data_IF_250733084336
#
_entry.id   IF_250733084336
#
_cell.length_a   1.000
_cell.length_b   1.000
_cell.length_c   1.000
_cell.angle_alpha   90.00
_cell.angle_beta   90.00
_cell.angle_gamma   90.00
#
_symmetry.space_group_name_H-M   'P 1'
#
loop_
_entity.id
_entity.type
_entity.pdbx_description
1 polymer ?
#
# COMPACT_ATOMS: atom_id res chain seq x y z
N UNK A 1 21.53 4.67 2.40
CA UNK A 1 20.26 4.48 0.73
C UNK A 1 18.98 4.43 1.18
N UNK A 2 17.97 5.12 1.61
CA UNK A 2 17.25 5.31 1.77
C UNK A 2 16.03 4.72 0.50
N UNK A 3 15.50 3.47 -0.09
CA UNK A 3 14.61 3.07 -0.68
C UNK A 3 13.64 3.11 -0.72
N UNK A 4 12.75 4.28 -0.09
CA UNK A 4 11.22 4.29 0.14
C UNK A 4 10.16 3.82 -1.11
N UNK A 5 9.61 2.76 -0.99
CA UNK A 5 8.78 2.76 -2.37
C UNK A 5 7.24 2.35 -1.96
N UNK A 6 6.89 3.46 -2.66
CA UNK A 6 5.28 3.63 -2.45
C UNK A 6 4.53 3.82 -3.45
N UNK A 7 3.67 2.43 -3.32
CA UNK A 7 2.59 2.09 -4.40
C UNK A 7 1.47 3.10 -4.57
N UNK A 8 1.24 3.92 -4.89
CA UNK A 8 0.03 4.97 -4.65
C UNK A 8 -0.46 4.72 -6.11
N UNK A 9 -1.52 4.25 -5.77
CA UNK A 9 -2.69 4.21 -6.78
C UNK A 9 -3.78 4.33 -6.67
N UNK A 10 -4.07 6.32 -6.92
CA UNK A 10 -5.25 6.89 -7.02
C UNK A 10 -5.84 6.96 -7.61
N UNK A 11 -5.46 6.67 -9.30
CA UNK A 11 -5.61 6.72 -10.29
C UNK A 11 -5.61 5.38 -11.29
N UNK A 12 -5.60 4.12 -10.78
CA UNK A 12 -5.46 2.93 -12.36
C UNK A 12 -4.25 2.73 -12.49
N UNK A 13 -3.20 3.81 -12.05
CA UNK A 13 -1.94 3.38 -11.91
C UNK A 13 -1.22 2.53 -10.92
N UNK A 14 -0.28 2.22 -11.30
CA UNK A 14 1.10 1.70 -10.21
C UNK A 14 2.16 2.40 -10.28
N UNK A 15 2.16 3.20 -9.29
CA UNK A 15 3.48 4.08 -9.29
C UNK A 15 4.87 3.39 -8.09
N UNK A 16 6.05 3.38 -8.92
CA UNK A 16 7.00 3.25 -8.35
C UNK A 16 7.94 4.35 -7.92
N UNK A 17 8.15 4.88 -6.61
CA UNK A 17 9.14 6.25 -6.14
C UNK A 17 10.51 5.66 -5.89
N UNK A 18 11.42 6.21 -6.85
CA UNK A 18 13.14 6.13 -7.33
C UNK A 18 13.24 7.34 -6.58
N UNK A 19 14.02 7.14 -5.83
CA UNK A 19 15.05 8.75 -5.33
C UNK A 19 13.52 10.04 -5.46
N UNK A 20 12.47 9.44 -4.77
CA UNK A 20 11.69 10.07 -4.25
C UNK A 20 10.79 10.91 -5.18
N UNK A 21 11.27 10.34 -6.79
CA UNK A 21 10.00 10.65 -8.03
C UNK A 21 8.95 9.44 -8.10
N UNK A 22 7.86 9.57 -8.30
CA UNK A 22 6.71 9.08 -9.00
C UNK A 22 7.51 8.77 -10.09
N UNK A 23 7.36 7.23 -10.72
CA UNK A 23 7.51 6.78 -11.69
C UNK A 23 6.52 5.13 -12.18
N UNK A 24 5.67 5.94 -12.95
CA UNK A 24 4.63 5.20 -12.98
C UNK A 24 5.00 3.61 -13.90
N UNK A 25 4.62 2.69 -13.49
CA UNK A 25 4.82 0.81 -13.83
C UNK A 25 3.59 0.71 -14.87
N UNK A 26 4.12 0.30 -15.85
CA UNK A 26 3.48 -0.04 -17.25
C UNK A 26 2.57 -1.05 -16.85
N UNK A 27 0.85 -0.79 -16.97
CA UNK A 27 0.02 -1.60 -17.12
C UNK A 27 0.31 -3.11 -17.69
N UNK A 28 0.82 -4.23 -16.84
CA UNK A 28 0.96 -5.32 -17.61
C UNK A 28 2.17 -6.08 -16.84
N UNK A 29 3.17 -5.44 -16.48
CA UNK A 29 4.54 -5.49 -16.18
C UNK A 29 4.19 -6.57 -14.65
N UNK A 30 5.04 -7.78 -14.44
CA UNK A 30 4.75 -8.24 -13.30
C UNK A 30 5.93 -7.29 -12.31
N UNK A 31 4.85 -6.73 -10.97
CA UNK A 31 6.45 -6.40 -10.28
C UNK A 31 7.49 -7.31 -9.40
N UNK A 32 8.60 -6.83 -10.15
CA UNK A 32 9.95 -7.46 -9.91
C UNK A 32 9.90 -7.78 -7.93
N UNK A 33 9.73 -9.25 -7.52
CA UNK A 33 9.28 -10.11 -6.54
C UNK A 33 10.04 -9.14 -5.56
N UNK A 34 11.56 -9.09 -5.80
CA UNK A 34 12.95 -9.07 -4.78
C UNK A 34 12.24 -7.00 -5.09
N UNK A 35 11.58 -6.46 -5.53
CA UNK A 35 11.25 -5.25 -5.18
C UNK A 35 9.91 -5.11 -4.04
N UNK A 36 9.37 -5.83 -3.80
CA UNK A 36 8.27 -6.38 -3.17
C UNK A 36 8.54 -7.10 -1.97
N UNK A 37 10.32 -7.56 -1.95
CA UNK A 37 11.23 -7.78 -0.71
C UNK A 37 11.60 -7.14 0.04
N UNK A 38 11.56 -6.11 -0.33
CA UNK A 38 11.74 -4.63 0.32
C UNK A 38 10.81 -4.27 1.65
N UNK A 39 11.91 -3.19 2.59
CA UNK A 39 11.33 -3.72 4.04
C UNK A 39 10.11 -3.26 4.55
N UNK A 40 9.11 -2.43 3.70
CA UNK A 40 7.62 -2.26 4.08
C UNK A 40 6.84 -1.95 3.08
N UNK A 41 5.48 -2.20 2.72
CA UNK A 41 4.44 -2.17 1.63
C UNK A 41 3.13 -0.77 2.61
N UNK A 42 3.22 0.09 1.78
CA UNK A 42 1.88 1.17 2.11
C UNK A 42 1.56 1.04 0.78
N UNK A 43 0.33 -0.03 0.86
CA UNK A 43 -0.58 0.09 0.20
C UNK A 43 -1.93 1.46 -0.02
N UNK A 44 -1.86 1.46 -1.40
CA UNK A 44 -3.15 2.96 -1.72
C UNK A 44 -4.33 2.03 -2.84
N UNK A 45 -5.72 2.34 -2.31
CA UNK A 45 -6.78 2.11 -3.52
C UNK A 45 -7.75 2.92 -3.88
N UNK A 46 -8.33 3.13 -4.50
CA UNK A 46 -10.01 3.97 -4.10
C UNK A 46 -10.63 2.47 -4.08
N UNK A 47 -11.92 3.02 -3.94
CA UNK A 47 -13.29 2.14 -3.13
C UNK A 47 -13.83 2.28 -4.41
N UNK A 48 -14.12 1.09 -4.73
CA UNK A 48 -14.96 0.74 -6.25
C UNK A 48 -15.84 -0.34 -5.68
N UNK A 49 -16.84 0.23 -6.00
CA UNK A 49 -18.55 -0.51 -5.43
C UNK A 49 -18.35 -1.56 -4.64
N UNK A 50 -17.99 -0.70 -3.63
CA UNK A 50 -17.86 -1.36 -1.91
C UNK A 50 -16.64 -2.13 -1.84
N UNK A 51 -15.62 -2.33 -2.59
CA UNK A 51 -14.65 -3.09 -3.23
C UNK A 51 -13.08 -2.43 -3.15
N UNK A 52 -12.00 -3.01 -2.72
CA UNK A 52 -10.94 -2.79 -3.67
C UNK A 52 -10.90 -2.22 -4.90
N UNK A 53 -9.79 -1.48 -5.81
CA UNK A 53 -9.92 -1.73 -7.39
C UNK A 53 -10.15 -2.85 -7.67
N UNK A 54 -10.09 -2.87 -9.21
CA UNK A 54 -9.64 -4.16 -9.63
C UNK A 54 -8.68 -4.47 -10.33
N UNK A 55 -7.62 -3.32 -10.33
CA UNK A 55 -6.48 -3.58 -10.86
C UNK A 55 -5.39 -3.82 -9.08
N UNK A 56 -6.28 -3.19 -7.73
CA UNK A 56 -5.21 -3.27 -6.49
C UNK A 56 -5.07 -5.28 -6.67
N UNK A 57 -6.82 -5.83 -7.08
CA UNK A 57 -7.19 -7.30 -6.24
C UNK A 57 -6.25 -8.04 -7.59
N UNK A 58 -5.52 -7.54 -8.77
CA UNK A 58 -5.42 -8.38 -9.78
C UNK A 58 -3.82 -8.26 -9.36
N UNK A 59 -2.98 -7.23 -9.11
CA UNK A 59 -1.88 -7.26 -8.19
C UNK A 59 -1.57 -7.94 -7.18
N UNK A 60 -2.49 -7.89 -6.35
CA UNK A 60 -2.59 -8.69 -4.73
C UNK A 60 -2.60 -10.21 -5.20
N UNK A 61 -3.54 -10.80 -6.22
CA UNK A 61 -3.22 -12.13 -6.74
C UNK A 61 -1.98 -12.57 -7.32
N UNK A 62 -1.72 -11.56 -8.01
CA UNK A 62 0.00 -12.04 -8.70
C UNK A 62 0.65 -11.98 -8.17
N UNK A 63 1.10 -11.31 -6.87
CA UNK A 63 2.28 -11.65 -5.71
C UNK A 63 2.23 -12.54 -4.93
N UNK A 64 0.77 -12.72 -4.75
CA UNK A 64 -0.01 -13.42 -3.22
C UNK A 64 1.13 -15.16 -3.14
N UNK A 65 1.19 -15.93 -3.94
CA UNK A 65 1.58 -17.23 -4.21
C UNK A 65 2.95 -17.14 -4.16
N UNK A 66 3.66 -16.03 -5.07
CA UNK A 66 5.04 -15.56 -4.98
C UNK A 66 5.43 -14.72 -3.93
N UNK A 67 4.96 -14.17 -3.12
CA UNK A 67 5.51 -13.78 -1.73
C UNK A 67 4.95 -14.71 0.01
N UNK A 68 4.18 -15.29 -0.38
CA UNK A 68 3.60 -16.62 0.59
C UNK A 68 5.19 -17.36 1.55
N UNK A 69 5.17 -16.79 2.54
CA UNK A 69 6.12 -17.46 3.63
C UNK A 69 7.48 -16.74 3.03
N UNK A 70 7.61 -15.51 2.24
CA UNK A 70 8.94 -14.44 2.40
C UNK A 70 8.83 -13.27 2.54
N UNK A 71 7.85 -12.93 2.90
CA UNK A 71 7.10 -11.37 3.14
C UNK A 71 6.84 -11.47 4.27
N UNK A 72 6.44 -12.68 5.43
CA UNK A 72 6.05 -12.86 6.67
C UNK A 72 6.58 -11.55 8.13
N UNK A 73 5.56 -11.02 8.24
CA UNK A 73 5.77 -10.15 9.87
C UNK A 73 6.69 -8.84 9.60
N UNK A 74 6.41 -8.35 7.87
CA UNK A 74 6.83 -7.01 7.19
C UNK A 74 5.75 -6.17 7.18
N UNK A 75 6.21 -4.90 7.54
CA UNK A 75 5.49 -3.47 8.51
C UNK A 75 4.27 -3.30 6.85
N UNK A 76 3.49 -3.33 7.07
CA UNK A 76 2.39 -2.65 6.21
C UNK A 76 1.43 -1.39 6.68
N UNK A 77 0.73 -0.73 5.52
CA UNK A 77 -0.14 0.52 5.87
C UNK A 77 -0.91 0.41 4.76
N UNK A 78 -2.38 1.02 5.24
CA UNK A 78 -3.32 1.26 3.42
C UNK A 78 -3.76 2.36 3.79
N UNK A 79 -3.80 3.23 2.76
CA UNK A 79 -5.00 4.32 2.83
C UNK A 79 -6.26 3.60 1.07
N UNK A 80 -7.12 4.44 1.75
CA UNK A 80 -8.42 4.21 1.10
C UNK A 80 -8.82 5.53 0.26
N UNK A 81 -8.96 5.69 -0.78
CA UNK A 81 -9.91 7.23 -1.28
C UNK A 81 -11.14 6.41 -1.65
N UNK A 82 -11.99 7.05 -1.14
CA UNK A 82 -13.64 6.69 -0.93
C UNK A 82 -14.28 7.49 -1.71
N UNK A 83 -15.71 6.83 -1.85
CA UNK A 83 -16.88 8.38 -2.41
C UNK A 83 -17.91 8.08 -1.41
N UNK A 84 -17.88 6.89 -0.46
CA UNK A 84 -18.86 6.74 0.87
C UNK A 84 -17.71 6.15 1.98
N UNK A 85 -18.06 5.24 2.49
CA UNK A 85 -17.41 5.15 4.04
C UNK A 85 -15.89 3.81 3.66
N UNK A 86 -15.56 3.72 2.58
CA UNK A 86 -14.34 3.21 2.12
C UNK A 86 -14.22 1.61 2.92
N UNK A 87 -14.97 1.51 4.04
CA UNK A 87 -14.65 -0.17 4.26
C UNK A 87 -14.78 -1.34 3.61
N UNK A 88 -15.22 -1.09 2.79
CA UNK A 88 -15.67 -2.47 1.54
C UNK A 88 -14.14 -2.79 1.00
N UNK A 89 -13.31 -1.63 0.92
CA UNK A 89 -11.92 -1.92 0.31
C UNK A 89 -11.08 -1.72 1.38
N UNK A 90 -11.13 -1.60 2.61
CA UNK A 90 -10.23 -1.87 3.90
C UNK A 90 -10.31 -3.47 4.04
N UNK A 91 -11.54 -3.51 3.90
CA UNK A 91 -12.09 -4.81 4.25
C UNK A 91 -11.29 -6.46 3.47
N UNK A 92 -11.73 -5.63 1.96
CA UNK A 92 -10.97 -6.54 0.74
C UNK A 92 -9.40 -6.55 0.82
N UNK A 93 -8.93 -5.61 0.96
CA UNK A 93 -7.26 -5.42 1.11
C UNK A 93 -6.70 -6.42 2.32
N UNK A 94 -7.66 -6.09 3.60
CA UNK A 94 -6.55 -6.58 4.69
C UNK A 94 -6.95 -7.99 4.61
N UNK A 95 -8.03 -8.86 4.29
CA UNK A 95 -8.50 -9.96 4.27
C UNK A 95 -7.47 -10.75 3.21
N UNK A 96 -6.62 -10.24 1.92
CA UNK A 96 -5.86 -10.96 1.49
C UNK A 96 -4.28 -10.68 2.17
N UNK A 97 -4.10 -8.99 2.25
CA UNK A 97 -2.47 -8.92 3.40
C UNK A 97 -2.71 -10.12 4.57
N UNK A 98 -3.78 -10.62 5.26
CA UNK A 98 -3.58 -11.45 6.53
C UNK A 98 -3.08 -13.05 6.17
N UNK A 99 -3.54 -13.17 5.20
CA UNK A 99 -2.85 -13.89 4.29
C UNK A 99 -1.27 -14.29 4.01
N UNK A 100 -0.91 -13.11 4.09
CA UNK A 100 0.64 -12.49 3.73
C UNK A 100 1.10 -12.57 5.03
N UNK A 101 0.48 -12.33 6.17
CA UNK A 101 1.37 -12.32 7.74
C UNK A 101 1.77 -11.31 7.64
N UNK A 102 2.07 -10.41 7.11
CA UNK A 102 2.56 -8.82 7.09
C UNK A 102 1.75 -8.07 8.43
N UNK A 103 2.95 -7.43 9.15
CA UNK A 103 2.16 -6.75 10.43
C UNK A 103 1.53 -5.10 9.73
N UNK A 104 0.48 -5.11 9.92
CA UNK A 104 -0.11 -3.96 10.03
C UNK A 104 0.52 -2.73 10.98
N UNK A 105 0.36 -1.67 10.14
CA UNK A 105 1.17 -0.26 11.09
C UNK A 105 0.27 0.62 11.02
N UNK A 106 -0.34 1.25 12.26
CA UNK A 106 -1.85 2.28 12.78
C UNK A 106 -3.12 1.09 11.68
N UNK A 107 -4.01 2.51 11.95
CA UNK A 107 -5.08 2.49 11.61
C UNK A 107 -5.18 2.81 9.60
N UNK A 108 -5.79 2.51 8.81
CA UNK A 108 -6.41 2.80 7.93
C UNK A 108 -6.58 3.95 7.69
N UNK A 109 -5.93 4.94 6.91
CA UNK A 109 -6.46 6.34 6.50
C UNK A 109 -7.40 6.26 5.21
N UNK A 110 -8.84 6.66 5.70
CA UNK A 110 -9.85 6.75 4.60
C UNK A 110 -9.98 8.27 4.16
N UNK A 111 -10.34 8.59 3.02
CA UNK A 111 -10.06 10.14 2.55
C UNK A 111 -11.37 9.83 2.12
N UNK A 112 -12.57 10.44 2.46
CA UNK A 112 -13.69 10.27 1.72
C UNK A 112 -13.81 11.95 0.76
N UNK A 113 -14.55 10.97 -0.03
CA UNK A 113 -14.25 12.35 -0.98
C UNK A 113 -12.95 13.25 -1.78
N UNK A 114 -12.90 14.45 -0.40
CA UNK A 114 -12.11 15.88 -1.05
C UNK A 114 -10.61 15.05 0.02
N UNK A 115 -9.66 15.16 -0.48
CA UNK A 115 -8.51 14.89 0.56
C UNK A 115 -8.15 16.45 1.29
N UNK A 116 -8.20 16.18 2.64
CA UNK A 116 -7.94 17.47 3.50
C UNK A 116 -6.90 17.69 4.30
N UNK A 117 -6.54 18.96 4.49
CA UNK A 117 -5.20 18.97 4.77
C UNK A 117 -4.35 18.08 6.47
N UNK A 118 -5.77 17.69 6.83
CA UNK A 118 -5.47 16.62 7.84
C UNK A 118 -4.82 15.40 7.62
N UNK A 119 -5.71 14.67 6.73
CA UNK A 119 -5.78 13.75 6.44
C UNK A 119 -4.09 13.88 5.33
N UNK A 120 -3.77 14.56 4.49
CA UNK A 120 -2.58 14.79 4.03
C UNK A 120 -1.29 14.65 4.70
N UNK A 121 -1.41 15.29 5.97
CA UNK A 121 -0.79 15.14 7.21
C UNK A 121 -0.40 14.06 7.71
N UNK A 122 -1.39 13.50 8.04
CA UNK A 122 -1.91 12.12 8.25
C UNK A 122 -0.76 10.78 7.85
N UNK A 123 -1.18 11.00 5.94
CA UNK A 123 -0.17 10.38 4.98
C UNK A 123 1.09 10.62 5.52
N UNK A 124 1.77 12.01 5.91
CA UNK A 124 2.99 12.38 5.54
C UNK A 124 3.55 11.92 6.94
N UNK A 125 2.91 11.47 7.82
CA UNK A 125 3.43 11.15 9.50
C UNK A 125 3.26 9.76 9.56
N UNK A 126 2.02 9.20 8.63
CA UNK A 126 2.53 7.53 8.48
C UNK A 126 4.24 7.25 7.31
N UNK A 127 4.54 7.78 6.64
CA UNK A 127 5.45 7.85 5.53
C UNK A 127 6.38 7.99 6.56
N UNK A 128 6.83 9.13 7.43
CA UNK A 128 8.10 9.36 8.58
C UNK A 128 7.89 7.88 9.14
N UNK A 129 6.73 7.71 10.07
CA UNK A 129 7.12 6.90 11.06
C UNK A 129 7.22 5.61 10.39
N UNK A 130 7.03 5.18 9.35
CA UNK A 130 7.68 3.65 9.12
C UNK A 130 8.97 3.70 8.31
N UNK A 131 9.73 5.17 8.35
CA UNK A 131 10.92 5.44 7.55
C UNK A 131 11.81 5.23 8.97
N UNK A 132 11.21 6.14 9.78
CA UNK A 132 11.87 6.06 11.05
C UNK A 132 12.31 4.68 11.97
N UNK A 133 11.05 3.98 12.06
CA UNK A 133 10.34 2.85 12.45
C UNK A 133 11.80 1.67 11.61
N UNK A 134 11.98 1.58 10.49
CA UNK A 134 12.65 1.15 10.08
C UNK A 134 14.20 1.47 10.09
N UNK A 135 14.63 2.91 10.44
CA UNK A 135 16.21 3.19 10.65
C UNK A 135 16.22 2.79 11.50
N UNK A 136 15.38 2.32 13.13
CA UNK A 136 15.51 2.31 14.12
C UNK A 136 15.46 0.63 14.41
N UNK A 137 15.81 -0.10 13.43
CA UNK A 137 14.87 -1.37 13.62
C UNK A 137 13.92 -2.14 14.65
N UNK A 138 13.09 -1.63 13.94
CA UNK A 138 11.45 -1.28 15.21
C UNK A 138 10.94 -2.13 14.20
N UNK A 139 10.72 -1.98 13.02
CA UNK A 139 9.93 -2.61 12.14
C UNK A 139 10.65 -3.64 11.47
#
# INVERSE_FOLDING_TARGET
RWNMRVTLSLRNHYERVERGRAVPVPAGKEPDIDDLLDRFLVIGTPENFGYMSGMMKDFLERIFYACEGKIEGRPWALFVGAGQDGSGAVTSVERIVTGLRLKKIGEPIVVVKDLKPEQLAALEELGAAMAAGLAAGIL
#
